data_IF_153372446480
#
_entry.id   IF_153372446480
#
_cell.length_a   1.000
_cell.length_b   1.000
_cell.length_c   1.000
_cell.angle_alpha   90.00
_cell.angle_beta   90.00
_cell.angle_gamma   90.00
#
_symmetry.space_group_name_H-M   'P 1'
#
loop_
_entity.id
_entity.type
_entity.pdbx_description
1 polymer ?
#
# COMPACT_ATOMS: atom_id res chain seq x y z
N UNK A 1 8.74 -24.87 -7.77
CA UNK A 1 9.20 -24.17 -9.08
C UNK A 1 7.55 -24.13 -10.08
N UNK A 2 6.77 -22.98 -10.28
CA UNK A 2 5.80 -22.84 -10.78
C UNK A 2 6.79 -22.29 -12.36
N UNK A 3 6.52 -23.29 -13.59
CA UNK A 3 7.23 -22.90 -14.47
C UNK A 3 6.48 -21.50 -15.23
N UNK A 4 7.11 -21.03 -16.04
CA UNK A 4 6.90 -19.33 -16.57
C UNK A 4 5.68 -19.63 -17.90
N UNK A 5 5.74 -21.29 -17.85
CA UNK A 5 4.74 -21.77 -19.25
C UNK A 5 3.24 -21.66 -18.33
N UNK A 6 3.31 -22.44 -17.12
CA UNK A 6 1.84 -21.91 -16.52
C UNK A 6 1.17 -20.97 -16.61
N UNK A 7 2.07 -19.82 -16.39
CA UNK A 7 1.46 -18.25 -16.24
C UNK A 7 1.42 -17.87 -17.76
N UNK A 8 1.98 -18.17 -18.84
CA UNK A 8 1.66 -17.79 -20.40
C UNK A 8 0.33 -18.37 -20.16
N UNK A 9 0.02 -20.03 -20.02
CA UNK A 9 -0.96 -20.52 -20.40
C UNK A 9 -2.50 -19.77 -19.84
N UNK A 10 -2.63 -19.25 -18.68
CA UNK A 10 -3.18 -18.25 -17.72
C UNK A 10 -3.75 -17.24 -18.86
N UNK A 11 -2.71 -16.42 -18.91
CA UNK A 11 -2.81 -14.84 -19.60
C UNK A 11 -3.84 -15.32 -20.74
N UNK A 12 -3.20 -16.27 -21.58
CA UNK A 12 -3.82 -17.20 -23.04
C UNK A 12 -5.69 -16.87 -22.68
N UNK A 13 -5.76 -17.59 -21.49
CA UNK A 13 -7.09 -18.37 -21.33
C UNK A 13 -7.90 -16.75 -20.83
N UNK A 14 -7.25 -16.02 -20.36
CA UNK A 14 -8.06 -14.58 -19.79
C UNK A 14 -8.14 -13.74 -21.03
N UNK A 15 -8.15 -14.24 -22.17
CA UNK A 15 -8.69 -13.95 -23.72
C UNK A 15 -6.99 -12.67 -24.01
N UNK A 16 -5.27 -12.39 -23.67
CA UNK A 16 -4.48 -11.58 -24.04
C UNK A 16 -4.05 -12.77 -24.99
N UNK A 17 -3.80 -11.86 -26.17
CA UNK A 17 -3.08 -12.47 -27.44
C UNK A 17 -1.36 -13.10 -26.98
N UNK A 18 -1.15 -14.33 -26.44
CA UNK A 18 0.33 -14.37 -25.94
C UNK A 18 0.93 -15.15 -26.87
N UNK A 19 2.20 -15.63 -27.68
CA UNK A 19 2.33 -15.80 -28.07
C UNK A 19 3.59 -17.20 -28.04
N UNK A 20 2.74 -18.10 -27.51
CA UNK A 20 3.30 -19.42 -27.18
C UNK A 20 4.04 -20.44 -28.06
N UNK A 21 3.98 -20.42 -29.02
CA UNK A 21 4.54 -21.34 -30.16
C UNK A 21 6.17 -21.10 -29.89
N UNK A 22 6.75 -19.53 -30.18
CA UNK A 22 7.80 -19.40 -31.01
C UNK A 22 9.25 -19.12 -29.84
N UNK A 23 8.71 -19.92 -28.48
CA UNK A 23 9.56 -19.44 -27.51
C UNK A 23 9.76 -17.63 -26.59
N UNK A 24 9.32 -16.81 -27.67
CA UNK A 24 9.07 -14.90 -27.46
C UNK A 24 9.61 -15.20 -25.91
N UNK A 25 8.67 -15.72 -25.38
CA UNK A 25 8.19 -15.39 -24.13
C UNK A 25 9.37 -15.55 -22.60
N UNK A 26 10.65 -16.09 -23.58
CA UNK A 26 11.80 -15.66 -22.77
C UNK A 26 12.99 -14.53 -22.81
N UNK A 27 12.53 -13.58 -24.06
CA UNK A 27 12.91 -12.54 -24.14
C UNK A 27 12.33 -11.07 -23.61
N UNK A 28 11.01 -11.24 -23.90
CA UNK A 28 9.92 -10.25 -23.27
C UNK A 28 10.35 -9.75 -21.76
N UNK A 29 11.21 -8.46 -21.37
CA UNK A 29 11.56 -8.13 -20.14
C UNK A 29 12.65 -6.71 -20.34
N UNK A 30 13.28 -6.42 -21.45
CA UNK A 30 13.97 -5.46 -21.44
C UNK A 30 12.78 -3.91 -21.64
N UNK A 31 12.51 -3.17 -20.44
CA UNK A 31 11.30 -2.26 -20.39
C UNK A 31 12.24 -1.58 -21.03
N UNK A 32 13.16 -1.18 -22.23
CA UNK A 32 13.60 0.00 -23.00
C UNK A 32 12.49 1.31 -22.79
N UNK A 33 12.84 2.49 -21.39
CA UNK A 33 12.07 3.48 -21.94
C UNK A 33 12.80 4.52 -22.81
N UNK A 34 11.26 4.88 -23.58
CA UNK A 34 11.72 5.83 -24.45
C UNK A 34 11.67 6.94 -23.83
N UNK A 35 13.17 7.81 -24.57
CA UNK A 35 13.20 9.00 -23.96
C UNK A 35 12.42 10.19 -24.28
N UNK A 36 11.58 10.56 -23.17
CA UNK A 36 10.51 11.31 -22.78
C UNK A 36 11.06 12.52 -23.34
N UNK A 37 10.37 13.21 -24.40
CA UNK A 37 10.14 14.72 -24.45
C UNK A 37 9.44 15.30 -24.15
N UNK A 38 9.42 16.61 -24.07
CA UNK A 38 9.44 17.89 -23.50
C UNK A 38 7.38 18.06 -24.08
N UNK A 39 7.18 17.31 -24.79
CA UNK A 39 5.77 17.13 -25.83
C UNK A 39 4.88 16.44 -24.89
N UNK A 40 5.30 15.47 -24.81
CA UNK A 40 4.51 14.71 -23.47
C UNK A 40 4.18 14.91 -22.41
N UNK A 41 4.05 16.04 -22.34
CA UNK A 41 3.99 16.29 -21.02
C UNK A 41 2.32 17.80 -20.98
N UNK A 42 1.92 17.87 -22.10
CA UNK A 42 0.75 18.37 -22.40
C UNK A 42 -0.23 17.65 -21.84
N UNK A 43 -0.95 17.72 -20.78
CA UNK A 43 -2.10 17.41 -20.24
C UNK A 43 -3.51 18.42 -21.13
N UNK A 44 -4.11 17.61 -21.60
CA UNK A 44 -5.25 18.07 -22.20
C UNK A 44 -6.73 18.33 -21.54
N UNK A 45 -7.40 19.17 -20.88
CA UNK A 45 -8.32 18.81 -19.63
C UNK A 45 -9.97 17.78 -20.80
N UNK A 46 -9.86 17.01 -20.50
CA UNK A 46 -11.29 16.40 -20.37
C UNK A 46 -12.11 16.40 -19.59
N UNK A 47 -13.33 17.05 -20.33
CA UNK A 47 -14.41 17.10 -19.45
C UNK A 47 -15.07 16.04 -18.33
N UNK A 48 -16.00 16.40 -17.33
CA UNK A 48 -16.62 15.69 -16.13
C UNK A 48 -17.50 14.70 -17.22
N UNK A 49 -18.09 13.61 -17.38
CA UNK A 49 -18.85 13.03 -17.63
C UNK A 49 -19.64 12.16 -16.08
N UNK A 50 -20.42 12.66 -16.10
CA UNK A 50 -21.37 11.95 -15.01
C UNK A 50 -21.69 10.83 -15.10
N UNK A 51 -21.24 9.84 -14.21
CA UNK A 51 -22.13 8.56 -13.58
C UNK A 51 -22.48 8.96 -12.22
N UNK A 52 -23.87 9.23 -12.43
CA UNK A 52 -24.50 8.87 -11.22
C UNK A 52 -25.05 7.63 -10.47
N UNK A 53 -24.45 7.23 -9.56
CA UNK A 53 -24.90 5.61 -8.94
C UNK A 53 -23.29 4.46 -9.10
N UNK A 54 -22.29 4.90 -8.17
CA UNK A 54 -21.89 3.39 -7.70
C UNK A 54 -22.29 3.85 -6.38
N UNK A 55 -22.40 2.86 -5.52
CA UNK A 55 -22.76 2.63 -3.94
C UNK A 55 -21.29 3.04 -3.01
N UNK A 56 -21.77 3.77 -2.29
CA UNK A 56 -20.87 3.91 -1.51
C UNK A 56 -20.45 2.41 -0.48
N UNK A 57 -19.61 2.00 -0.91
CA UNK A 57 -18.92 0.87 -0.32
C UNK A 57 -18.81 0.86 1.79
N UNK A 58 -19.21 0.36 2.90
CA UNK A 58 -19.16 1.12 3.98
C UNK A 58 -18.37 0.07 4.67
N UNK A 59 -16.67 0.86 4.60
CA UNK A 59 -15.73 0.75 5.97
C UNK A 59 -14.64 1.58 5.48
N UNK A 60 -14.72 2.83 4.62
CA UNK A 60 -13.57 3.73 5.27
C UNK A 60 -13.47 4.44 6.25
N UNK A 61 -12.81 3.33 7.73
CA UNK A 61 -12.82 4.45 9.03
C UNK A 61 -11.52 5.44 8.57
N UNK A 62 -11.65 6.52 8.01
CA UNK A 62 -10.49 7.46 7.83
C UNK A 62 -10.35 7.51 9.58
N UNK A 63 -9.13 7.45 9.90
CA UNK A 63 -8.87 7.91 10.81
C UNK A 63 -7.63 9.07 10.65
N UNK A 64 -8.49 10.40 10.81
CA UNK A 64 -8.16 11.42 10.34
C UNK A 64 -6.10 11.87 10.61
N UNK A 65 -5.85 12.00 11.63
CA UNK A 65 -4.53 12.34 11.43
C UNK A 65 -4.07 11.71 13.36
N UNK A 66 -3.21 11.41 13.63
CA UNK A 66 -2.57 10.67 14.82
C UNK A 66 -1.43 11.14 15.33
N UNK A 67 -0.86 11.57 16.02
CA UNK A 67 0.29 11.63 16.78
C UNK A 67 0.88 10.44 17.50
N UNK A 68 2.20 10.00 16.98
CA UNK A 68 2.74 8.67 17.82
C UNK A 68 3.49 8.99 18.65
N UNK A 69 4.22 10.23 18.76
CA UNK A 69 5.28 11.02 19.57
C UNK A 69 5.40 12.48 19.16
N UNK A 70 6.58 13.03 19.80
CA UNK A 70 6.68 14.71 19.96
C UNK A 70 6.60 14.90 18.47
N UNK A 71 7.46 14.43 17.45
CA UNK A 71 7.83 14.79 16.26
C UNK A 71 7.07 13.52 15.04
N UNK A 72 6.91 12.90 15.70
CA UNK A 72 5.84 11.66 14.62
C UNK A 72 4.27 11.76 13.98
N UNK A 73 4.12 12.06 13.70
CA UNK A 73 2.59 12.03 13.21
C UNK A 73 2.41 10.90 12.05
N UNK A 74 1.43 9.81 12.53
CA UNK A 74 0.60 8.87 10.73
C UNK A 74 -0.67 9.92 10.61
N UNK A 75 -1.05 9.53 9.37
CA UNK A 75 -2.45 10.58 8.68
C UNK A 75 -2.52 9.33 7.39
N UNK A 76 -4.04 9.92 7.18
CA UNK A 76 -4.13 8.91 5.94
C UNK A 76 -4.33 7.12 6.43
N UNK A 77 -4.84 6.97 7.63
CA UNK A 77 -4.90 5.35 7.89
C UNK A 77 -5.26 4.70 7.30
N UNK A 78 -5.31 3.33 6.83
CA UNK A 78 -6.45 2.83 6.52
C UNK A 78 -6.15 1.29 6.80
N UNK A 79 -7.07 0.39 7.21
CA UNK A 79 -7.03 -1.44 6.91
C UNK A 79 -7.27 -1.24 5.51
N UNK A 80 -6.42 -2.54 5.02
CA UNK A 80 -6.53 -3.37 3.76
C UNK A 80 -6.08 -4.77 4.13
N UNK A 81 -7.72 -5.49 4.15
CA UNK A 81 -7.57 -7.09 4.45
C UNK A 81 -6.86 -7.60 3.08
N UNK A 82 -6.58 -9.08 2.93
CA UNK A 82 -6.24 -9.76 1.92
C UNK A 82 -6.69 -10.96 2.66
N UNK A 83 -6.63 -12.11 1.60
CA UNK A 83 -6.45 -13.20 2.25
C UNK A 83 -5.72 -13.95 2.87
N UNK A 84 -4.32 -13.60 3.35
CA UNK A 84 -3.25 -14.17 3.77
C UNK A 84 -2.46 -13.14 4.83
N UNK A 85 -3.36 -11.71 4.89
CA UNK A 85 -2.74 -10.78 6.10
C UNK A 85 -3.85 -9.91 6.39
N UNK A 86 -3.81 -8.76 6.98
CA UNK A 86 -4.43 -7.60 7.49
C UNK A 86 -3.43 -6.62 7.51
N UNK A 87 -3.51 -5.66 6.92
CA UNK A 87 -2.44 -4.63 6.52
C UNK A 87 -2.79 -3.42 7.23
N UNK A 88 -2.14 -2.13 7.78
CA UNK A 88 -2.27 -1.07 8.15
C UNK A 88 -1.64 0.27 6.96
N UNK A 89 -2.25 0.99 6.44
CA UNK A 89 -1.08 1.70 5.46
C UNK A 89 -1.73 2.96 6.02
N UNK A 90 -0.69 3.72 5.80
CA UNK A 90 -0.74 5.75 5.90
C UNK A 90 0.19 6.22 5.28
N UNK A 91 0.34 7.46 5.68
CA UNK A 91 1.54 8.27 6.18
C UNK A 91 2.30 8.84 6.95
N UNK A 92 3.32 8.58 7.22
CA UNK A 92 4.54 9.02 8.09
C UNK A 92 4.99 10.21 8.18
N UNK A 93 4.90 11.23 8.84
CA UNK A 93 5.36 12.82 8.70
C UNK A 93 6.56 12.63 9.82
N UNK A 94 7.37 13.40 9.76
CA UNK A 94 8.37 13.83 10.77
C UNK A 94 8.61 15.42 10.77
N UNK A 95 7.86 15.95 11.80
CA UNK A 95 7.70 16.86 12.15
C UNK A 95 9.26 17.65 12.46
N UNK A 96 10.38 16.86 13.06
CA UNK A 96 11.55 17.51 13.59
C UNK A 96 12.11 17.75 12.47
N UNK A 97 13.18 18.26 12.67
CA UNK A 97 14.28 19.41 11.28
C UNK A 97 15.94 18.12 11.43
N UNK A 98 15.46 16.55 12.20
CA UNK A 98 16.39 15.47 12.27
C UNK A 98 16.38 14.45 11.28
N UNK A 99 16.69 14.31 10.71
CA UNK A 99 16.63 12.97 9.79
C UNK A 99 16.50 11.90 10.25
N UNK A 100 15.10 11.17 10.11
CA UNK A 100 15.28 9.11 10.97
C UNK A 100 16.12 7.85 10.01
N UNK A 101 16.63 7.42 10.41
CA UNK A 101 17.64 6.86 9.42
C UNK A 101 16.43 5.06 9.67
N UNK A 102 15.68 5.25 10.86
CA UNK A 102 14.24 3.80 10.72
C UNK A 102 13.44 4.09 12.05
N UNK A 103 12.27 4.53 11.87
CA UNK A 103 10.89 4.20 12.12
C UNK A 103 10.52 3.22 12.57
N UNK A 104 10.37 2.29 13.23
CA UNK A 104 9.52 0.80 13.96
C UNK A 104 8.46 1.54 14.25
N UNK A 105 7.07 0.39 13.73
CA UNK A 105 6.04 1.10 13.01
C UNK A 105 5.21 -0.45 13.75
N UNK A 106 4.08 -0.69 14.85
CA UNK A 106 3.36 -1.52 15.20
C UNK A 106 2.22 -0.85 15.16
N UNK A 107 0.65 -1.91 14.93
CA UNK A 107 -0.57 -1.95 14.70
C UNK A 107 -1.01 -2.65 15.79
N UNK A 108 -1.87 -2.73 16.68
CA UNK A 108 -2.68 -3.53 17.35
C UNK A 108 -4.37 -3.43 17.27
N UNK A 109 -4.76 -4.59 16.34
CA UNK A 109 -6.21 -4.82 15.92
C UNK A 109 -6.90 -5.15 17.02
N UNK A 110 -8.45 -4.78 17.24
CA UNK A 110 -9.17 -4.75 18.62
C UNK A 110 -10.40 -5.21 17.92
N UNK A 111 -10.96 -6.28 18.61
CA UNK A 111 -12.87 -6.66 18.34
C UNK A 111 -13.65 -5.34 19.03
N UNK A 112 -14.78 -5.68 18.87
CA UNK A 112 -15.55 -4.51 18.99
C UNK A 112 -16.28 -4.79 20.73
N UNK A 113 -15.13 -5.82 21.63
CA UNK A 113 -15.13 -5.34 23.63
C UNK A 113 -14.12 -4.87 23.58
N UNK A 114 -12.86 -4.77 22.61
CA UNK A 114 -11.61 -3.74 22.87
C UNK A 114 -11.04 -4.60 23.19
N UNK A 115 -10.81 -6.09 22.92
CA UNK A 115 -10.01 -7.79 23.56
C UNK A 115 -8.71 -7.53 21.97
N UNK A 116 -7.71 -7.63 22.04
CA UNK A 116 -6.44 -7.38 21.18
C UNK A 116 -6.40 -9.01 20.23
N UNK A 117 -6.85 -8.66 19.26
CA UNK A 117 -7.24 -10.17 18.19
C UNK A 117 -5.59 -10.36 16.70
N UNK A 118 -5.08 -9.04 17.07
CA UNK A 118 -4.10 -9.54 16.51
C UNK A 118 -2.90 -8.08 15.96
N UNK A 119 -2.03 -8.66 15.48
CA UNK A 119 -1.40 -7.37 15.54
C UNK A 119 -0.08 -7.52 14.46
N UNK A 120 0.06 -5.88 13.82
CA UNK A 120 0.59 -5.82 12.49
C UNK A 120 2.17 -4.94 12.71
N UNK A 121 2.99 -5.47 11.88
CA UNK A 121 4.70 -4.90 12.22
C UNK A 121 5.22 -4.00 11.00
N UNK A 122 5.72 -3.13 11.24
CA UNK A 122 6.29 -2.42 10.07
C UNK A 122 7.58 -1.09 10.20
N UNK A 123 8.09 -0.73 9.19
CA UNK A 123 9.50 0.28 9.10
C UNK A 123 9.40 1.36 8.35
N UNK A 124 10.10 2.54 8.57
CA UNK A 124 10.18 3.21 7.32
C UNK A 124 11.46 3.63 7.91
N UNK A 125 11.93 3.37 6.67
CA UNK A 125 13.74 3.76 6.25
C UNK A 125 13.62 4.71 5.44
N UNK A 126 14.65 5.92 6.17
CA UNK A 126 14.55 7.05 5.64
C UNK A 126 13.93 8.06 5.98
N UNK A 127 13.22 8.76 6.77
CA UNK A 127 12.24 9.78 6.85
C UNK A 127 13.11 11.14 7.42
N UNK A 128 13.31 11.61 6.16
CA UNK A 128 13.91 13.11 6.55
C UNK A 128 13.05 13.79 7.71
N UNK A 129 13.88 14.76 8.10
CA UNK A 129 13.21 16.01 8.89
C UNK A 129 12.24 16.48 8.16
N UNK A 130 10.91 17.48 8.33
CA UNK A 130 10.04 17.89 7.67
C UNK A 130 9.18 17.08 6.68
N UNK A 131 9.84 15.66 6.39
CA UNK A 131 9.34 14.73 5.36
C UNK A 131 8.20 14.02 6.00
N UNK A 132 7.06 13.57 4.97
CA UNK A 132 6.52 12.62 4.91
C UNK A 132 6.61 11.22 4.10
N UNK A 133 6.64 10.34 4.26
CA UNK A 133 6.44 8.77 3.97
C UNK A 133 5.65 7.91 3.82
N UNK A 134 4.85 7.36 2.52
CA UNK A 134 3.74 5.76 3.21
C UNK A 134 4.61 4.99 3.73
N UNK A 135 3.54 4.06 4.46
CA UNK A 135 4.35 2.91 5.57
C UNK A 135 3.13 1.62 5.24
N UNK A 136 3.57 0.93 5.32
CA UNK A 136 2.97 -0.47 6.02
C UNK A 136 3.06 -1.23 6.69
N UNK A 137 1.82 -1.38 7.64
CA UNK A 137 2.06 -2.77 8.46
C UNK A 137 1.43 -4.02 8.26
N UNK A 138 1.83 -5.10 8.45
CA UNK A 138 1.44 -6.66 7.87
C UNK A 138 1.43 -7.29 8.78
N UNK A 139 0.12 -7.99 9.17
CA UNK A 139 -0.14 -8.54 10.36
C UNK A 139 0.28 -10.43 9.47
N UNK A 140 1.00 -11.22 10.39
CA UNK A 140 1.32 -12.83 10.58
C UNK A 140 -0.41 -13.38 10.39
N UNK A 141 -0.91 -13.49 9.04
CA UNK A 141 -2.18 -13.82 8.47
C UNK A 141 -3.12 -13.23 8.25
N UNK A 142 -4.55 -13.33 8.28
CA UNK A 142 -5.68 -12.31 8.29
C UNK A 142 -6.01 -12.60 9.83
N UNK A 143 -6.58 -11.49 9.88
CA UNK A 143 -6.98 -10.71 11.47
C UNK A 143 -8.57 -10.78 11.09
N UNK A 144 -9.27 -12.06 11.67
CA UNK A 144 -10.48 -11.98 11.94
C UNK A 144 -11.05 -10.84 12.76
N UNK A 145 -12.43 -10.33 13.22
CA UNK A 145 -13.36 -9.99 14.14
C UNK A 145 -12.75 -9.10 14.61
N UNK A 146 -11.65 -8.36 13.81
CA UNK A 146 -11.13 -7.13 14.10
C UNK A 146 -12.14 -5.68 13.56
N UNK A 147 -12.75 -5.11 14.61
CA UNK A 147 -13.45 -3.97 14.29
C UNK A 147 -12.86 -2.60 14.17
N UNK A 148 -11.79 -2.45 15.04
CA UNK A 148 -10.99 -1.06 14.68
C UNK A 148 -9.39 -1.70 15.28
N UNK A 149 -8.25 -0.62 14.94
CA UNK A 149 -6.82 -0.44 15.07
C UNK A 149 -6.56 0.41 16.01
N UNK A 150 -5.14 0.46 16.61
CA UNK A 150 -4.40 1.23 16.72
C UNK A 150 -3.00 1.44 16.76
N UNK A 151 -2.60 2.85 15.85
CA UNK A 151 -1.02 2.54 15.36
C UNK A 151 -0.30 3.15 16.56
N UNK A 152 1.14 2.68 16.70
CA UNK A 152 1.98 3.03 17.62
C UNK A 152 3.39 3.03 16.91
N UNK A 153 4.65 3.82 17.51
CA UNK A 153 5.60 4.19 17.06
C UNK A 153 6.52 3.02 18.25
N UNK A 154 7.64 2.08 17.98
CA UNK A 154 7.75 1.05 18.95
C UNK A 154 9.27 1.22 18.92
N UNK A 155 10.09 2.62 17.96
CA UNK A 155 11.03 3.27 17.98
C UNK A 155 11.90 4.03 17.04
N UNK A 156 12.55 4.91 17.10
CA UNK A 156 13.06 5.17 15.97
C UNK A 156 14.83 5.87 16.20
N UNK A 157 15.25 5.58 15.15
CA UNK A 157 16.96 6.13 15.15
C UNK A 157 16.95 6.94 14.04
#
# INVERSE_FOLDING_TARGET
MESRRDFAARLRDAGLTVDTEHEQWRTVGTFDRPTLTASDLAVEPALPRDRAGQAADPTEQQLETIRLTGTLVASRLRRLDTPFSTDVVGELTNESSIALNLVLLGATFLDGAGRIVGTADGAVNGLPGGATKSFRLTSVGMVQDATSFKVQSNGQM
#
